data_IF_258451176396
#
_entry.id   IF_258451176396
#
_cell.length_a   1.000
_cell.length_b   1.000
_cell.length_c   1.000
_cell.angle_alpha   90.00
_cell.angle_beta   90.00
_cell.angle_gamma   90.00
#
_symmetry.space_group_name_H-M   'P 1'
#
loop_
_entity.id
_entity.type
_entity.pdbx_description
1 polymer ?
#
# COMPACT_ATOMS: atom_id res chain seq x y z
N UNK A 1 -14.41 -11.10 3.45
CA UNK A 1 -13.36 -11.24 2.77
C UNK A 1 -12.57 -9.62 2.71
N UNK A 2 -11.72 -9.33 3.89
CA UNK A 2 -11.67 -7.79 3.39
C UNK A 2 -10.25 -7.48 2.35
N UNK A 3 -10.59 -7.01 1.46
CA UNK A 3 -10.06 -6.04 0.34
C UNK A 3 -9.88 -5.00 0.61
N UNK A 4 -7.98 -5.41 -0.07
CA UNK A 4 -7.02 -4.22 0.83
C UNK A 4 -6.59 -3.46 -0.67
N UNK A 5 -6.50 -2.51 -1.26
CA UNK A 5 -5.58 -1.77 -2.20
C UNK A 5 -3.93 -1.10 -1.17
N UNK A 6 -2.99 -1.44 -2.10
CA UNK A 6 -1.99 -1.00 -2.27
C UNK A 6 -1.64 -0.08 -2.64
N UNK A 7 -0.94 1.15 -2.62
CA UNK A 7 -0.96 2.74 -2.98
C UNK A 7 0.47 3.44 -2.57
N UNK A 8 1.30 3.64 -4.00
CA UNK A 8 2.52 4.34 -3.69
C UNK A 8 2.63 5.85 -3.50
N UNK A 9 3.10 6.58 -2.66
CA UNK A 9 3.79 7.98 -3.40
C UNK A 9 4.54 8.26 -4.28
N UNK A 10 3.96 9.68 -5.19
CA UNK A 10 4.28 9.81 -6.06
C UNK A 10 5.43 10.85 -5.95
N UNK A 11 6.17 11.65 -6.21
CA UNK A 11 7.06 12.84 -6.13
C UNK A 11 6.77 13.95 -5.82
N UNK A 12 5.40 14.11 -6.42
CA UNK A 12 4.20 15.48 -5.69
C UNK A 12 3.20 15.51 -4.45
N UNK A 13 3.74 14.00 -3.75
CA UNK A 13 2.96 13.86 -2.74
C UNK A 13 1.53 13.14 -2.95
N UNK A 14 1.89 12.59 -4.26
CA UNK A 14 -0.23 12.10 -4.42
C UNK A 14 0.24 10.73 -4.41
N UNK A 15 -0.86 9.88 -3.69
CA UNK A 15 -0.96 8.74 -3.81
C UNK A 15 -1.63 7.74 -4.97
N UNK A 16 -0.99 7.05 -5.26
CA UNK A 16 -1.56 6.75 -6.87
C UNK A 16 -1.59 4.53 -6.64
N UNK A 17 -2.81 4.52 -7.16
CA UNK A 17 -2.93 2.78 -6.55
C UNK A 17 -2.22 2.03 -7.32
N UNK A 18 -1.84 0.59 -6.72
CA UNK A 18 -0.93 -0.51 -7.41
C UNK A 18 -1.51 -1.65 -7.86
N UNK A 19 -2.32 -1.90 -6.46
CA UNK A 19 -2.54 -3.28 -6.66
C UNK A 19 -3.93 -3.21 -5.71
N UNK A 20 -5.04 -3.91 -5.79
CA UNK A 20 -5.82 -4.72 -4.88
C UNK A 20 -5.72 -6.46 -4.37
N UNK A 21 -5.68 -6.64 -3.54
CA UNK A 21 -5.56 -7.81 -2.69
C UNK A 21 -6.62 -8.30 -1.37
N UNK A 22 -7.01 -9.60 -1.50
CA UNK A 22 -8.28 -10.11 -0.60
C UNK A 22 -7.80 -10.22 0.59
N UNK A 23 -6.19 -10.19 0.79
CA UNK A 23 -5.64 -10.81 2.24
C UNK A 23 -4.59 -9.96 2.97
N UNK A 24 -4.76 -9.23 3.95
CA UNK A 24 -4.07 -8.25 4.33
C UNK A 24 -2.49 -8.26 4.77
N UNK A 25 -2.24 -9.71 5.77
CA UNK A 25 -0.93 -9.90 5.48
C UNK A 25 -0.06 -10.54 3.67
N UNK A 26 -0.62 -10.96 2.97
CA UNK A 26 0.16 -10.78 1.53
C UNK A 26 0.11 -9.67 1.18
N UNK A 27 -0.65 -8.09 1.24
CA UNK A 27 -0.58 -6.94 1.29
C UNK A 27 0.55 -5.85 1.63
N UNK A 28 0.71 -6.65 2.74
CA UNK A 28 1.95 -6.06 3.87
C UNK A 28 2.74 -6.24 2.82
N UNK A 29 3.55 -7.89 2.90
CA UNK A 29 4.25 -8.44 2.36
C UNK A 29 5.11 -7.69 1.26
N UNK A 30 3.44 -7.40 0.09
CA UNK A 30 4.06 -6.85 -1.42
C UNK A 30 4.56 -5.76 -1.08
N UNK A 31 4.01 -4.55 -0.40
CA UNK A 31 3.61 -3.41 -0.32
C UNK A 31 5.27 -3.20 0.49
N UNK A 32 5.65 -4.11 1.18
CA UNK A 32 7.20 -3.72 1.91
C UNK A 32 7.91 -4.31 0.83
N UNK A 33 8.12 -5.10 -0.10
CA UNK A 33 9.25 -5.52 -0.73
C UNK A 33 8.97 -4.36 -1.63
N UNK A 34 7.71 -3.89 -2.17
CA UNK A 34 7.69 -2.59 -3.25
C UNK A 34 8.41 -1.41 -2.74
N UNK A 35 7.69 -0.74 -1.38
CA UNK A 35 8.74 0.10 -0.82
C UNK A 35 10.52 -0.11 -0.56
N UNK A 36 10.56 -1.42 -1.19
CA UNK A 36 12.30 -1.32 -1.09
C UNK A 36 12.78 -1.79 -2.20
N UNK A 37 11.77 -2.19 -3.30
CA UNK A 37 12.41 -2.08 -4.83
C UNK A 37 12.22 -0.88 -5.28
N UNK A 38 11.10 -0.19 -5.11
CA UNK A 38 11.21 1.31 -5.94
C UNK A 38 11.42 2.44 -5.16
N UNK A 39 12.32 1.82 -4.14
CA UNK A 39 12.15 3.94 -2.99
C UNK A 39 11.27 4.37 -2.92
N UNK A 40 10.21 4.07 -2.25
CA UNK A 40 8.52 4.65 -2.15
C UNK A 40 7.93 4.29 -0.88
N UNK A 41 7.23 5.74 -0.76
CA UNK A 41 6.36 4.92 0.77
C UNK A 41 5.02 4.38 0.13
N UNK A 42 4.65 3.64 0.83
CA UNK A 42 3.53 2.59 0.35
C UNK A 42 2.55 2.15 1.69
N UNK A 43 1.18 2.25 0.99
CA UNK A 43 0.09 2.86 2.12
C UNK A 43 -0.77 1.25 1.84
N UNK A 44 -1.31 0.71 2.57
CA UNK A 44 -2.39 -0.15 2.68
C UNK A 44 -3.78 0.62 3.27
N UNK A 45 -4.85 0.39 2.42
CA UNK A 45 -6.09 1.10 2.26
C UNK A 45 -6.83 0.23 2.53
N UNK A 46 -7.88 -0.14 2.91
CA UNK A 46 -9.33 -0.76 3.19
C UNK A 46 -10.27 -0.29 2.07
N UNK A 47 -10.74 -1.34 0.82
CA UNK A 47 -10.86 -1.32 -0.34
C UNK A 47 -12.76 -0.42 -0.23
N UNK A 48 -13.31 -0.98 0.89
CA UNK A 48 -14.47 -0.37 1.26
C UNK A 48 -14.46 0.81 1.92
N UNK A 49 -14.13 0.74 2.61
CA UNK A 49 -14.12 2.56 3.75
C UNK A 49 -13.17 3.48 3.47
N UNK A 50 -12.01 3.11 2.55
CA UNK A 50 -10.78 4.26 2.12
C UNK A 50 -9.71 4.15 3.41
N UNK A 51 -10.50 3.79 4.43
CA UNK A 51 -9.47 3.57 6.24
C UNK A 51 -8.12 2.98 5.79
N UNK A 52 -7.12 4.24 6.30
CA UNK A 52 -5.83 3.96 6.07
C UNK A 52 -5.14 2.11 7.18
N UNK A 53 -4.36 1.32 6.63
CA UNK A 53 -4.79 -0.08 7.41
C UNK A 53 -3.54 0.40 7.72
N UNK A 54 -2.27 0.55 7.19
CA UNK A 54 -0.63 1.00 7.09
C UNK A 54 -0.54 1.74 6.45
N UNK A 55 0.86 1.98 6.59
CA UNK A 55 1.80 3.02 6.12
C UNK A 55 3.19 2.65 6.24
N UNK A 56 4.03 2.14 5.27
CA UNK A 56 5.17 1.52 4.91
C UNK A 56 6.35 2.32 4.52
N UNK A 57 7.58 3.13 5.38
CA UNK A 57 7.90 4.00 4.83
C UNK A 57 9.54 2.62 4.49
N UNK A 58 10.55 3.66 3.58
CA UNK A 58 11.78 2.39 3.42
C UNK A 58 12.96 3.03 4.40
N UNK A 59 12.40 4.15 5.27
CA UNK A 59 13.53 4.94 6.35
C UNK A 59 14.51 3.30 7.24
#
# INVERSE_FOLDING_TARGET
MTKVNIEWQDQFGHWKHYQMMHHLPSAYKTAQFRSKTMKKRMRLVEATTGSLLDLIDER
#
